data_IF_108288973636
#
_entry.id   IF_108288973636
#
_cell.length_a   1.000
_cell.length_b   1.000
_cell.length_c   1.000
_cell.angle_alpha   90.00
_cell.angle_beta   90.00
_cell.angle_gamma   90.00
#
_symmetry.space_group_name_H-M   'P 1'
#
loop_
_entity.id
_entity.type
_entity.pdbx_description
1 polymer ?
#
# COMPACT_ATOMS: atom_id res chain seq x y z
N UNK A 1 -2.04 11.89 -5.77
CA UNK A 1 -1.65 11.57 -4.67
C UNK A 1 -2.51 12.24 -3.69
N UNK A 2 -3.40 11.60 -2.71
CA UNK A 2 -3.60 12.16 -1.58
C UNK A 2 -2.76 12.26 -0.41
N UNK A 3 -3.25 12.89 0.61
CA UNK A 3 -2.58 12.86 1.92
C UNK A 3 -2.67 11.52 2.58
N UNK A 4 -4.25 10.77 2.37
CA UNK A 4 -4.27 9.26 3.06
C UNK A 4 -3.12 8.37 1.89
N UNK A 5 -2.88 8.86 0.82
CA UNK A 5 -2.26 7.60 -0.14
C UNK A 5 -0.91 7.90 0.41
N UNK A 6 -0.17 9.11 0.42
CA UNK A 6 1.04 9.18 1.12
C UNK A 6 1.17 8.86 2.19
N UNK A 7 -0.08 8.50 3.25
CA UNK A 7 0.25 8.00 4.90
C UNK A 7 0.15 6.33 4.46
N UNK A 8 -0.09 5.71 3.67
CA UNK A 8 -0.12 4.66 3.25
C UNK A 8 1.19 4.30 2.64
N UNK A 9 1.42 4.71 1.63
CA UNK A 9 2.92 4.54 0.90
C UNK A 9 4.33 4.93 2.55
N UNK A 10 4.06 5.47 2.57
CA UNK A 10 5.04 5.56 3.95
C UNK A 10 5.07 4.55 4.66
N UNK A 11 3.67 3.82 5.54
CA UNK A 11 3.04 2.50 6.41
C UNK A 11 3.74 1.72 5.33
N UNK A 12 3.73 1.63 4.14
CA UNK A 12 3.95 0.25 3.33
C UNK A 12 5.50 0.39 3.00
N UNK A 13 6.29 1.36 3.39
CA UNK A 13 8.13 1.48 3.02
C UNK A 13 8.48 1.15 4.93
N UNK A 14 7.65 1.34 5.52
CA UNK A 14 8.35 1.27 7.00
C UNK A 14 8.08 -0.07 6.93
N UNK A 15 7.25 -0.81 6.96
CA UNK A 15 6.67 -2.79 6.59
C UNK A 15 7.67 -3.47 5.90
N UNK A 16 8.40 -2.42 5.14
CA UNK A 16 9.06 -2.94 4.04
C UNK A 16 10.85 -3.17 4.60
N UNK A 17 11.11 -1.67 5.64
CA UNK A 17 11.90 -1.84 6.17
C UNK A 17 12.06 -2.23 7.60
N UNK A 18 11.07 -2.60 8.15
CA UNK A 18 10.93 -3.38 9.69
C UNK A 18 11.02 -5.18 9.09
N UNK A 19 10.72 -5.19 8.02
CA UNK A 19 10.87 -6.98 7.56
C UNK A 19 12.25 -7.08 7.21
N UNK A 20 12.58 -5.89 6.44
CA UNK A 20 14.53 -6.29 5.94
C UNK A 20 14.99 -6.24 7.49
N UNK A 21 14.68 -5.54 8.16
CA UNK A 21 15.67 -5.28 9.66
C UNK A 21 15.06 -6.51 10.28
N UNK A 22 14.22 -7.29 10.34
CA UNK A 22 14.03 -8.65 11.18
C UNK A 22 15.45 -9.57 11.59
N UNK A 23 15.99 -10.10 10.84
CA UNK A 23 16.67 -10.67 10.73
C UNK A 23 18.02 -10.15 11.69
N UNK A 24 18.61 -8.94 11.48
CA UNK A 24 19.19 -8.27 11.83
C UNK A 24 19.20 -7.26 13.86
N UNK A 25 17.70 -7.48 14.33
CA UNK A 25 17.33 -6.76 15.29
C UNK A 25 16.94 -7.65 16.36
N UNK A 26 17.18 -7.54 17.19
CA UNK A 26 16.70 -8.03 18.64
C UNK A 26 16.93 -6.84 19.64
N UNK A 27 15.63 -7.49 20.35
CA UNK A 27 14.13 -8.01 19.94
C UNK A 27 13.37 -7.56 18.85
N UNK A 28 12.71 -8.49 18.24
CA UNK A 28 12.20 -8.66 17.10
C UNK A 28 11.15 -7.23 16.59
N UNK A 29 11.07 -7.05 15.27
CA UNK A 29 10.28 -5.74 15.36
C UNK A 29 8.33 -6.06 15.71
N UNK A 30 7.88 -5.00 16.21
CA UNK A 30 6.16 -5.85 16.11
C UNK A 30 5.82 -4.68 14.87
N UNK A 31 5.35 -6.06 14.25
CA UNK A 31 4.74 -5.46 12.60
C UNK A 31 2.98 -5.53 13.03
N UNK A 32 2.30 -6.15 13.76
CA UNK A 32 0.94 -5.68 14.10
C UNK A 32 0.84 -4.21 14.30
N UNK A 33 1.10 -3.57 15.13
CA UNK A 33 0.61 -1.64 14.62
C UNK A 33 0.88 -1.31 13.19
N UNK A 34 1.78 -1.82 12.14
CA UNK A 34 1.68 -1.51 10.92
C UNK A 34 1.22 -1.88 10.17
N UNK A 35 0.45 -3.38 10.43
CA UNK A 35 -1.00 -3.82 9.25
C UNK A 35 -2.03 -3.27 10.49
N UNK A 36 -1.91 -2.65 11.36
CA UNK A 36 -3.63 -2.11 11.78
C UNK A 36 -3.59 -0.55 11.31
N UNK A 37 -2.47 0.45 11.20
CA UNK A 37 -2.36 1.46 10.52
C UNK A 37 -2.74 1.23 9.07
N UNK A 38 -2.26 0.50 8.27
CA UNK A 38 -2.57 0.13 7.00
C UNK A 38 -3.86 0.06 6.86
N UNK A 39 -5.01 -0.75 7.89
CA UNK A 39 -6.02 -0.85 7.18
C UNK A 39 -7.00 0.34 7.98
N UNK A 40 -6.53 0.62 8.70
CA UNK A 40 -7.12 2.41 9.19
C UNK A 40 -6.99 3.10 8.22
N UNK A 41 -5.88 3.23 7.52
CA UNK A 41 -5.92 4.49 5.97
C UNK A 41 -6.65 4.13 5.01
N UNK A 42 -6.78 2.54 4.76
CA UNK A 42 -7.16 1.82 3.98
C UNK A 42 -9.10 2.08 4.18
N UNK A 43 -9.79 2.38 5.06
CA UNK A 43 -11.01 2.86 5.34
C UNK A 43 -10.98 3.93 5.36
N UNK A 44 -9.77 5.35 5.05
CA UNK A 44 -10.06 6.61 5.25
C UNK A 44 -10.09 6.22 3.45
N UNK A 45 -9.58 6.05 2.70
CA UNK A 45 -9.43 6.06 1.95
C UNK A 45 -10.72 6.52 0.43
N UNK A 46 -11.00 8.08 0.39
CA UNK A 46 -11.76 8.08 -0.55
C UNK A 46 -12.37 7.74 -1.82
N UNK A 47 -13.65 7.40 -1.87
CA UNK A 47 -14.37 6.76 -2.89
C UNK A 47 -13.87 6.42 -4.72
N UNK A 48 -13.24 7.47 -4.77
CA UNK A 48 -12.83 8.03 -6.04
C UNK A 48 -11.15 7.64 -5.97
N UNK A 49 -10.57 6.81 -4.93
CA UNK A 49 -9.37 5.90 -5.05
C UNK A 49 -9.18 4.72 -5.84
N UNK A 50 -8.37 5.13 -6.54
CA UNK A 50 -8.21 3.93 -7.98
C UNK A 50 -8.63 2.71 -7.54
N UNK A 51 -9.49 1.68 -8.64
CA UNK A 51 -9.59 0.46 -7.38
C UNK A 51 -8.90 -0.75 -7.29
N UNK A 52 -8.18 -0.58 -8.36
CA UNK A 52 -6.43 -1.46 -8.38
C UNK A 52 -5.88 -1.42 -7.06
N UNK A 53 -5.51 -0.33 -6.48
CA UNK A 53 -4.79 0.31 -5.18
C UNK A 53 -6.33 -0.60 -4.13
N UNK A 54 -7.25 -0.16 -4.17
CA UNK A 54 -7.83 -0.53 -3.05
C UNK A 54 -8.10 -2.20 -3.07
N UNK A 55 -7.81 -2.71 -4.27
CA UNK A 55 -8.29 -4.67 -4.53
C UNK A 55 -6.35 -4.79 -4.04
N UNK A 56 -5.75 -4.13 -4.02
CA UNK A 56 -4.14 -4.54 -3.55
C UNK A 56 -4.03 -4.59 -1.81
N UNK A 57 -4.25 -3.40 -1.58
CA UNK A 57 -4.87 -3.34 0.09
C UNK A 57 -5.60 -4.36 0.57
N UNK A 58 -6.95 -4.75 0.51
CA UNK A 58 -7.57 -5.78 0.34
C UNK A 58 -7.30 -6.96 0.46
N UNK A 59 -6.36 -7.32 -0.69
CA UNK A 59 -5.76 -9.05 -0.76
C UNK A 59 -4.22 -9.05 -0.11
N UNK A 60 -4.31 -7.38 1.11
CA UNK A 60 -2.58 -7.65 1.79
C UNK A 60 -1.90 -7.73 0.87
N UNK A 61 -1.91 -7.49 -0.85
CA UNK A 61 -0.49 -7.59 -1.89
C UNK A 61 0.09 -5.89 -1.45
N UNK A 62 0.67 -5.56 -0.51
CA UNK A 62 1.73 -4.77 0.32
C UNK A 62 2.84 -4.18 -0.77
N UNK A 63 3.17 -5.48 -1.61
CA UNK A 63 4.34 -4.91 -2.50
C UNK A 63 3.66 -4.38 -3.90
N UNK A 64 2.28 -4.52 -4.20
CA UNK A 64 1.58 -3.92 -5.77
C UNK A 64 1.12 -2.36 -5.13
N UNK A 65 0.64 -2.73 -3.85
CA UNK A 65 0.31 -1.22 -3.41
C UNK A 65 1.30 -0.20 -3.55
N UNK A 66 2.42 -0.84 -3.03
CA UNK A 66 3.76 0.05 -3.07
C UNK A 66 4.11 0.33 -4.05
N UNK A 67 3.97 -0.66 -4.75
CA UNK A 67 4.55 -0.34 -6.78
C UNK A 67 3.70 1.04 -7.51
N UNK A 68 2.44 0.41 -7.13
CA UNK A 68 1.29 1.72 -7.45
C UNK A 68 1.01 2.83 -6.92
N UNK A 69 1.92 3.17 -5.69
CA UNK A 69 1.62 4.40 -5.12
C UNK A 69 3.00 4.98 -5.40
N UNK A 70 4.00 4.61 -6.15
CA UNK A 70 5.39 5.05 -6.35
C UNK A 70 4.71 5.41 -8.39
N UNK A 71 3.78 4.87 -8.47
CA UNK A 71 3.74 5.40 -9.81
C UNK A 71 4.78 4.95 -10.76
N UNK A 72 4.93 3.45 -10.21
CA UNK A 72 5.75 2.13 -11.27
C UNK A 72 4.37 1.78 -11.79
N UNK A 73 3.82 1.11 -11.24
CA UNK A 73 2.42 0.79 -11.62
C UNK A 73 1.25 2.03 -12.57
N UNK A 74 1.73 3.54 -12.30
CA UNK A 74 1.01 4.16 -13.15
C UNK A 74 1.47 4.38 -14.91
N UNK A 75 2.38 3.65 -14.99
CA UNK A 75 2.60 3.24 -16.19
C UNK A 75 2.39 1.90 -17.13
N UNK A 76 1.79 1.03 -16.01
CA UNK A 76 0.91 -0.18 -16.27
C UNK A 76 -0.65 0.32 -16.60
N UNK A 77 -1.26 1.21 -15.50
CA UNK A 77 -2.76 0.94 -15.75
C UNK A 77 -2.91 2.67 -16.89
N UNK A 78 -2.17 2.78 -17.32
CA UNK A 78 -2.37 3.49 -19.11
C UNK A 78 -3.09 2.36 -19.61
N UNK A 79 -2.46 1.23 -19.53
CA UNK A 79 -3.26 0.05 -20.48
C UNK A 79 -4.41 -0.75 -20.34
N UNK A 80 -5.44 -0.74 -19.23
CA UNK A 80 -6.63 -1.54 -19.06
C UNK A 80 -7.37 -1.23 -18.38
N UNK A 81 -7.95 0.16 -18.94
CA UNK A 81 -9.28 0.45 -18.07
C UNK A 81 -10.30 1.21 -19.06
N UNK A 82 -10.40 0.47 -20.26
CA UNK A 82 -11.34 0.27 -21.44
C UNK A 82 -12.17 -0.89 -21.42
N UNK A 83 -13.39 -0.71 -20.44
CA UNK A 83 -14.65 -1.72 -20.16
C UNK A 83 -15.75 -1.04 -19.28
N UNK A 84 -16.47 -0.02 -20.23
CA UNK A 84 -17.61 0.16 -19.75
C UNK A 84 -18.22 0.34 -21.20
N UNK A 85 -19.14 -1.20 -21.27
CA UNK A 85 -20.42 -1.04 -21.78
C UNK A 85 -21.74 -0.69 -20.49
#
# INVERSE_FOLDING_TARGET
MTGTEQSILQTLVELDEKVKAMPTTNPKPNLLPVFARLDELTRQLPVQTAPELLHYLHKKSYQKARLFLEGQDAENARGNCHGHQ
#
